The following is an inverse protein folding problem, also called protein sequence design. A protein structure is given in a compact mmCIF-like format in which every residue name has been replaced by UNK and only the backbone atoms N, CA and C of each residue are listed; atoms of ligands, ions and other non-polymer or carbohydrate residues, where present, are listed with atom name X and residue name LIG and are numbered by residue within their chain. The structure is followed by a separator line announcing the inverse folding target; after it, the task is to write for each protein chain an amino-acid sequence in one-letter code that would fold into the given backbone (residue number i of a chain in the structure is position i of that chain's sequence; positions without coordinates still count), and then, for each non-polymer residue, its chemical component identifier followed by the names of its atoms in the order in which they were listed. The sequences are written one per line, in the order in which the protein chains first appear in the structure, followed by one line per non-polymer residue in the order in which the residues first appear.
data_IF_312845033059
#
_entry.id   IF_312845033059
#
_cell.length_a   1.000
_cell.length_b   1.000
_cell.length_c   1.000
_cell.angle_alpha   90.00
_cell.angle_beta   90.00
_cell.angle_gamma   90.00
#
_symmetry.space_group_name_H-M   'P 1'
#
loop_
_entity.id
_entity.type
_entity.pdbx_description
1 polymer ?
#
# COMPACT_ATOMS: atom_id res chain seq x y z
N UNK A 1 13.88 -7.74 13.95
CA UNK A 1 13.24 -8.05 12.33
C UNK A 1 12.95 -6.85 11.47
N UNK A 2 13.80 -6.93 10.61
CA UNK A 2 13.96 -5.18 9.90
C UNK A 2 12.51 -5.78 8.58
N UNK A 3 11.22 -5.51 9.14
CA UNK A 3 10.36 -5.08 8.35
C UNK A 3 10.39 -4.54 7.09
N UNK A 4 11.00 -4.72 6.33
CA UNK A 4 11.20 -3.80 4.62
C UNK A 4 10.36 -4.29 3.84
N UNK A 5 8.75 -3.04 4.16
CA UNK A 5 8.07 -4.18 2.77
C UNK A 5 8.60 -2.73 1.82
N UNK A 6 8.13 -4.15 0.27
CA UNK A 6 8.04 -3.28 -0.87
C UNK A 6 7.14 -2.49 -1.33
N UNK A 7 7.54 -1.79 -2.05
CA UNK A 7 6.43 -0.87 -2.53
C UNK A 7 5.19 -1.76 -3.39
N UNK A 8 5.14 -2.58 -3.57
CA UNK A 8 4.11 -3.57 -3.98
C UNK A 8 3.56 -4.06 -3.02
N UNK A 9 4.10 -4.50 -1.57
CA UNK A 9 2.96 -4.50 -0.88
C UNK A 9 2.49 -3.49 -0.28
N UNK A 10 3.02 -2.19 0.14
CA UNK A 10 2.45 -1.16 0.66
C UNK A 10 1.17 -0.59 -0.35
N UNK A 11 1.46 -0.63 -1.88
CA UNK A 11 0.38 -0.84 -2.94
C UNK A 11 -0.79 -1.66 -2.21
N UNK A 12 -0.71 -2.91 -1.83
CA UNK A 12 -1.81 -3.56 -1.81
C UNK A 12 -2.36 -3.16 -0.49
N UNK A 13 -1.84 -2.65 0.59
CA UNK A 13 -2.31 -1.81 1.60
C UNK A 13 -2.94 -0.34 1.62
N UNK A 14 -2.35 0.41 0.99
CA UNK A 14 -2.85 1.90 0.39
C UNK A 14 -3.93 1.76 -0.36
N UNK A 15 -4.21 1.06 -1.11
CA UNK A 15 -5.67 0.85 -2.08
C UNK A 15 -6.66 -0.25 -1.74
N UNK A 16 -6.41 -0.39 -0.64
CA UNK A 16 -7.78 -0.71 0.61
C UNK A 16 -8.91 0.21 0.17
N UNK A 17 -9.83 -0.04 0.43
CA UNK A 17 -11.09 0.71 0.87
C UNK A 17 -10.98 1.21 1.90
N UNK A 18 -10.76 0.27 2.30
CA UNK A 18 -10.21 0.86 4.06
C UNK A 18 -9.67 2.23 4.60
N UNK A 19 -8.34 1.96 4.15
CA UNK A 19 -7.09 2.89 4.33
C UNK A 19 -7.80 3.98 3.26
N UNK A 20 -8.16 4.08 1.94
CA UNK A 20 -8.89 5.33 0.98
C UNK A 20 -10.12 6.11 2.00
N UNK A 21 -10.85 5.25 3.25
CA UNK A 21 -11.86 5.85 3.65
C UNK A 21 -11.55 6.74 5.26
N UNK A 22 -10.42 6.38 5.04
CA UNK A 22 -9.62 7.10 6.12
C UNK A 22 -9.07 8.57 6.13
N UNK A 23 -9.13 9.14 4.66
CA UNK A 23 -8.99 10.67 4.69
C UNK A 23 -10.06 11.03 4.35
N UNK A 24 -11.50 10.90 4.55
CA UNK A 24 -12.57 11.17 4.69
C UNK A 24 -12.86 11.35 6.72
N UNK A 25 -12.43 10.47 7.16
CA UNK A 25 -12.46 10.66 8.48
C UNK A 25 -11.41 11.71 8.95
N UNK A 26 -10.54 11.73 8.39
CA UNK A 26 -9.44 13.01 9.25
C UNK A 26 -10.21 14.20 8.93
N UNK A 27 -10.98 14.74 8.07
CA UNK A 27 -12.42 15.69 8.24
C UNK A 27 -13.47 15.45 8.79
N UNK A 28 -14.04 14.73 8.74
CA UNK A 28 -15.25 13.95 9.60
C UNK A 28 -15.14 13.74 11.27
N UNK A 29 -13.88 13.35 11.79
CA UNK A 29 -13.81 13.26 12.83
C UNK A 29 -13.94 14.64 14.07
N UNK A 30 -13.43 16.04 13.49
CA UNK A 30 -13.01 17.07 14.16
C UNK A 30 -14.76 17.80 13.97
N UNK A 31 -15.26 17.47 13.17
CA UNK A 31 -16.65 18.19 13.13
C UNK A 31 -17.96 17.34 14.04
N UNK A 32 -17.60 15.49 14.29
CA UNK A 32 -18.20 14.82 14.96
C UNK A 32 -17.82 15.14 16.36
N UNK A 33 -17.01 15.63 16.41
CA UNK A 33 -15.97 15.86 17.99
C UNK A 33 -17.04 16.99 18.04
N UNK A 34 -16.77 18.45 17.74
CA UNK A 34 -17.39 19.56 17.54
C UNK A 34 -19.06 18.91 17.63
N UNK A 35 -20.17 18.80 17.10
CA UNK A 35 -21.59 18.03 17.24
C UNK A 35 -21.60 17.58 18.35
N UNK A 36 -21.25 16.54 18.63
CA UNK A 36 -21.17 16.11 19.97
C UNK A 36 -20.78 16.88 21.32
N UNK A 37 -19.74 17.76 21.27
CA UNK A 37 -19.47 18.62 22.38
C UNK A 37 -21.11 19.49 22.97
N UNK A 38 -21.69 19.84 21.59
CA UNK A 38 -22.62 20.38 22.03
C UNK A 38 -24.28 19.28 22.54
N UNK A 39 -24.11 18.51 22.10
CA UNK A 39 -25.41 17.86 22.84
C UNK A 39 -24.72 16.82 24.62
N UNK A 40 -23.35 17.05 24.79
CA UNK A 40 -23.34 16.21 25.96
C UNK A 40 -22.57 17.09 27.39
N UNK A 41 -22.67 18.59 26.81
CA UNK A 41 -22.74 19.50 27.88
C UNK A 41 -24.21 19.44 28.36
N UNK A 42 -25.47 18.71 27.91
CA UNK A 42 -26.41 18.86 28.80
C UNK A 42 -26.74 17.54 29.07
N UNK A 43 -26.43 17.83 30.59
CA UNK A 43 -26.83 16.07 31.18
C UNK A 43 -28.19 16.10 30.56
N UNK A 44 -28.52 15.37 30.17
CA UNK A 44 -30.23 14.65 29.75
C UNK A 44 -30.61 14.32 30.85
N UNK A 45 -31.19 15.16 32.12
CA UNK A 45 -32.01 14.64 33.18
C UNK A 45 -33.45 14.20 32.73
N UNK A 46 -33.09 12.77 32.25
CA UNK A 46 -34.87 12.17 32.42
C UNK A 46 -35.32 11.91 33.14
N UNK A 47 -36.31 12.65 33.85
CA UNK A 47 -37.07 12.30 34.70
C UNK A 47 -38.22 11.40 34.43
N UNK A 48 -37.88 10.18 34.81
CA UNK A 48 -38.82 9.22 34.59
C UNK A 48 -38.84 8.54 35.61
N UNK A 49 -40.37 8.60 36.33
CA UNK A 49 -40.47 7.98 37.54
C UNK A 49 -39.85 8.98 38.54
N UNK A 50 -39.64 10.25 38.77
CA UNK A 50 -38.70 10.80 40.01
C UNK A 50 -37.01 10.49 40.24
N UNK A 51 -36.82 9.25 38.95
CA UNK A 51 -35.84 8.56 39.71
C UNK A 51 -34.73 9.77 38.72
N UNK A 52 -33.58 10.05 38.76
CA UNK A 52 -32.30 11.04 37.85
C UNK A 52 -31.65 9.78 37.46
N UNK A 53 -31.76 9.02 36.34
CA UNK A 53 -30.86 8.50 35.13
C UNK A 53 -29.78 8.93 34.43
N UNK A 54 -28.53 9.15 35.14
CA UNK A 54 -27.56 10.29 34.47
C UNK A 54 -26.91 9.09 33.51
N UNK A 55 -27.34 9.42 32.12
CA UNK A 55 -27.26 8.33 31.29
C UNK A 55 -25.63 9.45 31.02
N UNK A 56 -24.58 8.55 31.03
CA UNK A 56 -23.15 8.79 30.67
C UNK A 56 -23.36 8.63 29.39
N UNK A 57 -23.32 10.08 28.57
CA UNK A 57 -23.02 9.60 26.75
C UNK A 57 -21.48 9.18 26.48
N UNK A 58 -20.75 9.52 27.19
CA UNK A 58 -19.12 9.06 27.09
C UNK A 58 -19.06 7.89 26.20
N UNK A 59 -18.56 8.24 25.07
CA UNK A 59 -18.36 7.24 24.13
C UNK A 59 -17.24 6.03 24.40
N UNK A 60 -17.43 4.52 24.05
CA UNK A 60 -16.47 3.83 24.89
C UNK A 60 -14.97 3.82 24.14
N UNK A 61 -15.15 5.00 23.48
CA UNK A 61 -13.53 4.97 22.61
C UNK A 61 -12.79 6.67 22.06
N UNK A 62 -11.48 6.65 22.51
CA UNK A 62 -11.03 7.67 22.60
C UNK A 62 -11.10 8.77 21.15
N UNK A 63 -12.22 9.40 20.94
CA UNK A 63 -12.05 10.34 19.23
C UNK A 63 -10.98 10.66 19.40
N UNK A 64 -9.36 11.14 20.02
CA UNK A 64 -8.54 11.33 19.66
C UNK A 64 -7.67 10.23 19.28
N UNK A 65 -7.30 8.84 19.88
CA UNK A 65 -7.28 7.90 19.15
C UNK A 65 -7.46 7.59 17.74
N UNK A 66 -8.35 7.81 17.50
CA UNK A 66 -9.84 7.35 16.01
C UNK A 66 -8.83 8.65 15.21
N UNK A 67 -8.92 9.55 15.84
CA UNK A 67 -8.55 10.99 14.61
C UNK A 67 -6.96 10.49 14.21
N UNK A 68 -5.73 10.51 15.33
CA UNK A 68 -4.38 10.03 14.66
C UNK A 68 -4.34 8.54 14.31
N UNK A 69 -5.33 7.67 14.37
CA UNK A 69 -5.10 7.08 13.68
C UNK A 69 -5.14 6.96 12.01
N UNK A 70 -6.84 7.63 11.71
CA UNK A 70 -7.24 7.75 10.09
C UNK A 70 -6.20 9.06 9.84
N UNK A 71 -5.62 9.72 10.50
CA UNK A 71 -4.39 10.56 10.08
C UNK A 71 -3.30 10.17 10.05
N UNK A 72 -2.47 8.95 10.34
CA UNK A 72 -1.27 8.36 10.39
C UNK A 72 -1.47 7.23 9.08
N UNK A 73 -3.25 6.72 8.51
CA UNK A 73 -3.16 5.77 7.98
C UNK A 73 -3.54 7.20 6.58
N UNK A 74 -4.07 7.71 6.64
CA UNK A 74 -4.09 8.79 5.72
C UNK A 74 -2.61 9.44 4.60
N UNK A 75 -1.75 9.88 5.74
CA UNK A 75 -0.49 10.31 5.78
C UNK A 75 0.25 9.24 4.64
N UNK A 76 0.41 7.90 5.30
CA UNK A 76 0.92 7.02 4.89
C UNK A 76 1.00 6.78 3.37
N UNK A 77 -0.63 6.80 3.07
CA UNK A 77 -1.35 6.61 1.95
C UNK A 77 -1.04 7.84 1.35
N UNK A 78 -1.01 8.94 1.35
CA UNK A 78 -0.59 9.84 1.03
C UNK A 78 0.95 10.09 0.36
N UNK A 79 1.86 9.49 1.18
CA UNK A 79 3.36 9.79 0.87
C UNK A 79 3.55 8.44 -0.28
N UNK A 80 2.97 7.32 -0.23
CA UNK A 80 2.75 6.17 -0.70
C UNK A 80 2.24 6.96 -2.22
N UNK A 81 0.92 7.58 -2.54
CA UNK A 81 0.68 7.89 -3.81
C UNK A 81 1.71 9.13 -4.40
N UNK A 82 2.53 9.90 -3.68
CA UNK A 82 3.47 10.90 -4.28
C UNK A 82 4.81 10.24 -4.41
N UNK A 83 5.05 8.58 -4.11
CA UNK A 83 6.59 8.84 -4.18
C UNK A 83 6.60 7.24 -4.52
N UNK A 84 5.55 6.21 -4.39
CA UNK A 84 5.46 4.88 -5.35
C UNK A 84 5.98 5.21 -6.63
N UNK A 85 7.09 4.71 -7.36
CA UNK A 85 7.26 4.33 -9.17
C UNK A 85 5.89 4.22 -9.43
N UNK A 86 5.74 5.26 -10.78
CA UNK A 86 4.54 5.13 -11.52
C UNK A 86 4.69 3.57 -12.42
N UNK A 87 5.63 2.80 -12.76
CA UNK A 87 5.58 1.85 -12.57
C UNK A 87 5.10 0.14 -11.68
N UNK A 88 5.34 0.32 -10.70
CA UNK A 88 4.67 0.06 -9.54
C UNK A 88 2.96 -0.10 -9.30
N UNK A 89 2.61 1.27 -9.49
CA UNK A 89 1.32 1.93 -9.54
C UNK A 89 0.54 1.69 -10.41
N UNK A 90 0.89 2.36 -11.78
CA UNK A 90 0.23 1.03 -12.89
C UNK A 90 -0.09 -0.29 -13.37
N UNK A 91 1.32 -0.54 -13.32
CA UNK A 91 1.49 -1.88 -14.02
C UNK A 91 2.31 -2.81 -12.81
N UNK A 92 1.72 -3.21 -12.02
CA UNK A 92 1.99 -4.49 -10.64
C UNK A 92 2.13 -5.59 -11.13
N UNK A 93 1.77 -6.00 -12.45
CA UNK A 93 2.28 -7.31 -13.49
C UNK A 93 2.41 -6.76 -14.57
N UNK A 94 3.07 -7.90 -15.32
CA UNK A 94 3.20 -7.77 -16.64
C UNK A 94 2.01 -8.24 -18.00
N UNK A 95 1.55 -8.38 -17.62
CA UNK A 95 0.32 -9.25 -17.94
C UNK A 95 -0.63 -7.37 -17.84
N UNK A 96 -0.47 -6.94 -16.73
CA UNK A 96 -1.73 -5.25 -16.90
C UNK A 96 -0.70 -4.31 -17.97
N UNK A 97 1.12 -4.45 -18.24
CA UNK A 97 1.96 -3.77 -18.98
C UNK A 97 1.01 -4.56 -20.51
N UNK A 98 1.04 -5.21 -20.64
CA UNK A 98 0.57 -5.81 -21.80
C UNK A 98 -0.65 -6.32 -22.09
N UNK A 99 -1.77 -6.32 -21.37
CA UNK A 99 -2.99 -6.08 -21.49
C UNK A 99 -3.83 -4.64 -21.99
N UNK A 100 -2.20 -3.17 -21.83
CA UNK A 100 -2.39 -2.19 -22.40
C UNK A 100 -2.12 -1.75 -23.90
N UNK A 101 -1.57 -3.03 -24.32
CA UNK A 101 -0.89 -2.89 -25.61
C UNK A 101 0.21 -2.14 -25.74
N UNK A 102 0.72 -1.87 -24.31
CA UNK A 102 2.23 -0.62 -24.40
C UNK A 102 3.22 -1.84 -24.89
N UNK A 103 4.45 -1.29 -25.57
CA UNK A 103 5.62 -1.70 -26.37
C UNK A 103 6.89 -1.50 -25.90
N UNK A 104 7.71 -2.24 -25.78
CA UNK A 104 8.82 -1.72 -25.70
C UNK A 104 9.19 -0.09 -25.68
N UNK A 105 8.95 0.93 -26.41
CA UNK A 105 9.27 2.30 -26.26
C UNK A 105 8.27 2.78 -25.04
N UNK A 106 7.33 2.55 -24.62
CA UNK A 106 6.22 2.83 -23.33
C UNK A 106 7.39 2.58 -22.24
N UNK A 107 8.34 1.90 -21.86
CA UNK A 107 8.96 1.51 -20.60
C UNK A 107 10.14 2.88 -20.51
N UNK A 108 10.28 3.71 -21.05
CA UNK A 108 11.34 4.84 -21.14
C UNK A 108 11.01 5.55 -20.08
N UNK A 109 9.84 6.37 -20.47
CA UNK A 109 9.63 7.30 -19.12
C UNK A 109 9.29 6.59 -17.70
N UNK A 110 9.11 5.84 -17.64
CA UNK A 110 9.01 4.65 -16.40
C UNK A 110 10.50 4.99 -15.90
N UNK A 111 11.50 4.50 -16.75
CA UNK A 111 12.87 5.06 -16.42
C UNK A 111 13.33 6.02 -16.02
N UNK A 112 13.10 6.88 -16.17
CA UNK A 112 12.93 8.34 -16.18
C UNK A 112 12.58 8.54 -14.67
N UNK A 113 11.83 8.22 -14.42
CA UNK A 113 11.20 8.53 -13.10
C UNK A 113 11.85 7.49 -11.82
N UNK A 114 12.43 6.43 -12.65
CA UNK A 114 13.29 5.99 -11.42
C UNK A 114 14.66 5.73 -11.28
N UNK A 115 14.92 6.99 -12.33
CA UNK A 115 16.44 6.77 -13.04
C UNK A 115 17.29 5.37 -13.04
N UNK A 116 16.64 4.59 -13.98
CA UNK A 116 17.44 3.46 -14.30
C UNK A 116 18.07 3.52 -15.39
N UNK A 117 19.19 2.38 -15.73
CA UNK A 117 20.16 2.67 -16.35
C UNK A 117 19.96 1.84 -17.68
N UNK A 118 18.52 1.70 -18.46
CA UNK A 118 18.40 0.93 -19.21
C UNK A 118 19.57 0.60 -20.41
N UNK A 119 20.77 1.41 -20.80
CA UNK A 119 21.64 1.18 -21.60
C UNK A 119 22.36 0.19 -21.30
N UNK A 120 22.93 0.07 -19.98
CA UNK A 120 23.59 -0.70 -19.22
C UNK A 120 22.65 -2.03 -19.51
N UNK A 121 21.73 -2.30 -19.14
CA UNK A 121 21.07 -3.71 -18.99
C UNK A 121 20.40 -4.08 -21.03
N UNK A 122 20.24 -2.81 -21.63
CA UNK A 122 20.55 -2.95 -22.52
C UNK A 122 21.67 -4.27 -23.31
N UNK A 123 22.61 -3.83 -22.99
CA UNK A 123 24.05 -4.08 -22.98
C UNK A 123 23.99 -5.51 -22.30
N UNK A 124 23.85 -5.89 -21.15
CA UNK A 124 23.87 -6.64 -20.46
C UNK A 124 23.19 -7.96 -21.27
N UNK A 125 21.75 -7.77 -22.23
CA UNK A 125 21.07 -8.77 -22.07
C UNK A 125 21.70 -8.84 -24.09
N UNK A 126 21.91 -8.08 -24.33
CA UNK A 126 22.68 -8.10 -25.54
C UNK A 126 23.96 -9.23 -25.90
N UNK A 127 25.03 -9.19 -24.95
CA UNK A 127 26.35 -9.86 -24.47
C UNK A 127 25.49 -10.95 -23.94
N UNK A 128 24.34 -11.46 -22.90
CA UNK A 128 23.89 -12.98 -22.77
C UNK A 128 23.54 -13.54 -24.45
N UNK A 129 22.55 -12.57 -25.25
CA UNK A 129 22.32 -13.48 -26.50
C UNK A 129 23.12 -13.94 -27.33
N UNK A 130 24.04 -13.38 -27.15
CA UNK A 130 25.71 -13.28 -27.78
C UNK A 130 25.98 -14.92 -27.60
N UNK A 131 26.24 -14.87 -26.33
CA UNK A 131 26.81 -16.24 -25.66
C UNK A 131 25.94 -17.34 -25.78
N UNK A 132 24.58 -16.60 -26.35
CA UNK A 132 23.65 -17.74 -26.23
C UNK A 132 24.09 -18.38 -27.65
N UNK A 133 24.29 -17.64 -28.58
CA UNK A 133 23.95 -17.78 -30.04
C UNK A 133 25.51 -18.87 -29.99
N UNK A 134 26.56 -18.04 -29.13
CA UNK A 134 27.88 -18.67 -29.84
C UNK A 134 27.85 -20.22 -28.78
N UNK A 135 27.17 -20.63 -27.80
CA UNK A 135 26.66 -21.95 -26.85
C UNK A 135 26.01 -22.92 -28.52
N UNK A 136 24.68 -22.02 -28.73
CA UNK A 136 23.80 -23.27 -29.85
C UNK A 136 24.79 -23.55 -31.30
N UNK A 137 26.05 -22.49 -31.46
CA UNK A 137 26.66 -22.62 -32.63
C UNK A 137 27.82 -24.18 -32.14
N UNK A 138 28.45 -24.49 -30.91
CA UNK A 138 29.11 -25.07 -30.51
C UNK A 138 28.38 -26.68 -30.42
N UNK A 139 27.10 -26.43 -30.05
CA UNK A 139 26.68 -27.57 -29.16
C UNK A 139 25.37 -28.26 -30.32
N UNK A 140 25.27 -27.45 -31.53
CA UNK A 140 25.23 -28.27 -32.91
C UNK A 140 25.94 -28.94 -33.62
N UNK A 141 27.43 -28.90 -33.20
CA UNK A 141 28.74 -29.05 -34.02
C UNK A 141 28.74 -30.73 -33.37
N UNK A 142 28.01 -30.97 -32.18
CA UNK A 142 28.32 -32.09 -31.16
C UNK A 142 26.62 -32.87 -31.09
N UNK A 143 25.56 -32.22 -31.68
CA UNK A 143 24.47 -33.04 -32.23
C UNK A 143 23.64 -33.23 -31.39
N UNK A 144 23.87 -32.45 -29.97
CA UNK A 144 22.42 -32.49 -29.07
C UNK A 144 21.61 -31.44 -29.41
N UNK A 145 20.21 -31.88 -29.43
CA UNK A 145 19.56 -30.35 -29.22
C UNK A 145 19.14 -30.19 -27.83
N UNK A 146 19.64 -29.15 -27.75
CA UNK A 146 19.09 -28.52 -26.48
C UNK A 146 18.27 -27.30 -26.47
N UNK A 147 17.13 -27.08 -26.68
CA UNK A 147 15.83 -26.19 -26.52
C UNK A 147 16.24 -25.31 -25.30
N UNK A 148 17.27 -24.52 -25.66
CA UNK A 148 17.76 -23.30 -24.36
C UNK A 148 16.71 -21.82 -25.14
N UNK A 149 15.68 -21.27 -24.57
CA UNK A 149 15.05 -20.65 -25.21
C UNK A 149 15.58 -19.48 -25.82
N UNK A 150 15.43 -18.89 -26.84
CA UNK A 150 15.52 -17.96 -27.67
C UNK A 150 15.06 -16.66 -27.26
N UNK A 151 16.21 -15.48 -26.52
CA UNK A 151 15.78 -14.37 -25.96
C UNK A 151 15.38 -13.70 -27.38
N UNK A 152 13.80 -12.90 -27.42
CA UNK A 152 13.63 -11.95 -28.38
C UNK A 152 13.77 -10.95 -27.87
N UNK A 153 14.74 -9.90 -28.39
CA UNK A 153 15.55 -8.54 -27.94
C UNK A 153 14.17 -7.90 -27.58
N UNK A 154 13.04 -7.79 -28.61
CA UNK A 154 12.03 -6.57 -28.71
C UNK A 154 10.62 -7.13 -27.62
N UNK A 155 10.87 -8.31 -26.85
CA UNK A 155 10.06 -8.56 -26.06
C UNK A 155 10.20 -8.19 -25.07
N UNK A 156 9.10 -7.03 -23.92
CA UNK A 156 9.31 -6.31 -22.99
C UNK A 156 9.47 -6.53 -21.79
N UNK A 157 9.38 -8.30 -21.71
CA UNK A 157 9.53 -8.73 -20.76
C UNK A 157 10.63 -8.99 -19.76
N UNK A 158 11.51 -8.81 -20.68
CA UNK A 158 12.83 -8.71 -20.55
C UNK A 158 13.19 -7.66 -19.52
N UNK A 159 13.13 -6.79 -19.79
CA UNK A 159 12.78 -5.23 -19.43
C UNK A 159 12.34 -4.75 -18.51
N UNK A 160 10.82 -5.03 -18.38
CA UNK A 160 9.94 -4.97 -17.45
C UNK A 160 10.47 -5.37 -15.76
N UNK A 161 10.48 -6.35 -16.02
CA UNK A 161 10.84 -7.04 -14.37
C UNK A 161 12.15 -6.55 -14.12
N UNK A 162 13.24 -6.35 -14.62
CA UNK A 162 14.50 -5.43 -13.38
C UNK A 162 13.97 -4.51 -13.25
N UNK A 163 13.63 -3.69 -14.52
CA UNK A 163 12.85 -2.25 -13.89
C UNK A 163 12.19 -2.49 -13.02
N UNK A 164 10.80 -3.14 -13.16
CA UNK A 164 10.01 -2.88 -11.78
C UNK A 164 10.39 -3.56 -10.24
N UNK A 165 11.42 -4.42 -10.28
CA UNK A 165 12.22 -5.29 -9.18
C UNK A 165 13.20 -3.63 -8.61
N UNK A 166 13.61 -3.25 -9.87
CA UNK A 166 14.51 -1.66 -9.47
C UNK A 166 13.54 -0.30 -8.91
N UNK A 167 12.61 -0.35 -9.44
CA UNK A 167 11.14 0.32 -8.91
C UNK A 167 11.25 0.20 -7.52
N UNK A 168 10.67 -1.31 -7.56
CA UNK A 168 10.18 -1.31 -6.12
C UNK A 168 11.01 -1.80 -4.90
N UNK A 169 12.13 -0.85 -5.16
CA UNK A 169 13.43 -0.91 -3.73
C UNK A 169 13.99 0.49 -4.15
N UNK A 170 13.25 1.71 -4.48
CA UNK A 170 13.88 2.59 -4.73
C UNK A 170 13.35 3.50 -3.96
N UNK A 171 13.57 4.89 -3.27
CA UNK A 171 13.12 5.68 -2.31
C UNK A 171 12.97 4.58 -0.97
N UNK A 172 13.97 4.25 -0.72
CA UNK A 172 13.92 3.30 1.28
C UNK A 172 13.46 4.32 2.05
N UNK A 173 14.14 5.66 1.80
CA UNK A 173 13.27 6.89 3.12
C UNK A 173 11.64 7.02 2.91
N UNK A 174 11.19 7.20 2.32
CA UNK A 174 9.56 7.15 2.23
C UNK A 174 9.37 6.05 2.19
N UNK A 175 9.87 4.85 1.65
CA UNK A 175 8.91 3.65 2.11
C UNK A 175 9.44 3.11 3.65
N UNK A 176 10.01 3.61 4.44
CA UNK A 176 10.48 3.31 5.70
C UNK A 176 9.06 4.12 6.61
N UNK A 177 8.78 5.55 6.08
CA UNK A 177 8.04 6.41 6.46
C UNK A 177 6.89 5.74 6.53
N UNK A 178 6.14 5.52 4.93
CA UNK A 178 5.24 4.57 4.71
C UNK A 178 4.68 3.59 5.60
N UNK A 179 5.75 2.62 5.21
CA UNK A 179 5.18 1.58 6.51
C UNK A 179 4.73 2.27 8.31
N UNK A 180 6.14 2.85 8.56
CA UNK A 180 5.96 3.24 9.90
C UNK A 180 4.44 3.65 10.40
N UNK A 181 4.02 5.17 9.47
CA UNK A 181 2.74 5.46 9.52
C UNK A 181 1.92 4.32 9.28
N UNK A 182 1.61 3.47 8.40
CA UNK A 182 0.83 2.15 8.42
C UNK A 182 0.82 1.65 9.66
N UNK A 183 1.33 1.32 9.89
CA UNK A 183 1.88 0.53 11.29
C UNK A 183 1.10 0.61 12.93
N UNK A 184 1.36 2.34 12.61
CA UNK A 184 1.23 3.38 14.04
C UNK A 184 -0.25 3.66 13.55
N UNK A 185 -0.83 3.97 12.42
CA UNK A 185 -2.20 3.66 12.53
C UNK A 185 -2.85 2.50 12.11
N UNK A 186 -2.38 1.46 12.23
CA UNK A 186 -3.18 0.25 12.34
C UNK A 186 -3.39 0.08 13.71
N UNK A 187 -2.29 -0.05 14.58
CA UNK A 187 -2.17 -0.40 15.60
C UNK A 187 -3.05 0.56 16.50
N UNK A 188 -3.51 2.22 16.25
CA UNK A 188 -4.13 2.42 16.82
C UNK A 188 -5.42 2.71 16.41
N UNK A 189 -6.10 1.88 15.23
CA UNK A 189 -6.86 2.00 14.96
C UNK A 189 -7.26 -0.03 15.81
N UNK A 190 -6.71 -0.61 15.99
CA UNK A 190 -6.47 -2.25 16.31
C UNK A 190 -7.70 -1.60 18.03
N UNK A 191 -6.70 -1.20 18.72
CA UNK A 191 -6.71 -0.27 19.94
C UNK A 191 -8.14 0.04 20.30
N UNK A 192 -8.67 1.16 19.11
CA UNK A 192 -9.91 1.81 19.31
C UNK A 192 -10.57 0.81 19.16
N UNK A 193 -10.60 -0.29 18.01
CA UNK A 193 -11.83 -1.59 17.90
C UNK A 193 -11.92 -2.32 18.92
N UNK A 194 -10.65 -2.95 19.52
CA UNK A 194 -11.00 -3.24 20.80
C UNK A 194 -11.45 -2.64 22.01
N UNK A 195 -11.35 -1.40 22.30
CA UNK A 195 -12.35 -0.71 23.20
C UNK A 195 -13.68 -0.42 23.27
N UNK A 196 -13.87 -0.40 21.50
CA UNK A 196 -15.32 -0.83 21.16
C UNK A 196 -15.99 -2.09 21.65
N UNK A 197 -15.12 -3.21 21.23
CA UNK A 197 -16.00 -4.18 21.08
C UNK A 197 -16.00 -4.67 22.69
N UNK A 198 -15.04 -4.17 23.56
CA UNK A 198 -14.89 -4.90 25.08
C UNK A 198 -16.17 -3.94 25.49
N UNK A 199 -16.39 -2.98 25.47
CA UNK A 199 -17.71 -2.32 25.67
C UNK A 199 -19.01 -2.29 25.67
N UNK A 200 -19.23 -3.08 24.12
CA UNK A 200 -19.68 -4.07 23.66
C UNK A 200 -20.97 -5.06 24.54
N UNK A 201 -19.63 -5.57 24.56
CA UNK A 201 -19.74 -7.00 25.68
C UNK A 201 -19.70 -6.69 26.91
N UNK A 202 -18.79 -5.85 27.70
CA UNK A 202 -19.73 -5.11 29.31
C UNK A 202 -20.83 -5.27 29.51
N UNK A 203 -21.39 -4.28 28.39
CA UNK A 203 -22.73 -4.13 28.16
C UNK A 203 -24.16 -4.54 28.17
N UNK A 204 -23.58 -5.79 26.99
CA UNK A 204 -24.27 -7.36 27.10
C UNK A 204 -24.61 -8.03 28.54
N UNK A 205 -23.20 -7.94 29.26
CA UNK A 205 -22.62 -8.89 30.45
C UNK A 205 -24.03 -8.40 31.28
N UNK A 206 -24.01 -6.78 31.20
CA UNK A 206 -24.77 -6.38 32.54
C UNK A 206 -25.97 -6.24 32.15
N UNK A 207 -26.33 -6.59 31.30
CA UNK A 207 -27.82 -6.72 30.93
C UNK A 207 -28.30 -8.37 31.50
N UNK A 208 -27.60 -9.25 31.09
CA UNK A 208 -27.87 -11.05 31.49
C UNK A 208 -28.00 -10.83 33.08
#
# INVERSE_FOLDING_TARGET
MKVDLKWCDLKKIGDTKFVNSMYMWTFAVPLLVKAFEYVEDEKLIFQIFQQQLPISTSLPFSWSMFYFSALFLALGNLIYLLKCPKIIKEHPTYQSYVNEGKKLKQLGPYCDDISFNWGKLAEEIEHKNEKIKLAKRSIKTIGSVVNEPEIDVEDPIHYFWPMHEFGDVKFPFYRRTCTTLFIVGFTLFGIVALQNLWAVVSFLIAKT
#
